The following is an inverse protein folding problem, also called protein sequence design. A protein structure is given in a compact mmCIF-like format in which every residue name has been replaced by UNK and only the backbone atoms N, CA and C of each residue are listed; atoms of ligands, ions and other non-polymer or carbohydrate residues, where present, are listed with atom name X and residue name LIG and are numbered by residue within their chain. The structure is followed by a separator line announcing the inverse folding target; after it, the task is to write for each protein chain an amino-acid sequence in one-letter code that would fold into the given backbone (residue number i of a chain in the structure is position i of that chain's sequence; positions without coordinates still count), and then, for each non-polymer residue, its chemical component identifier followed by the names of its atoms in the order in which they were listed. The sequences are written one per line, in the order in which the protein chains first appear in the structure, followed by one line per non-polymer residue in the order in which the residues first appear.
data_IF_089617062078
#
_entry.id   IF_089617062078
#
_cell.length_a   1.000
_cell.length_b   1.000
_cell.length_c   1.000
_cell.angle_alpha   90.00
_cell.angle_beta   90.00
_cell.angle_gamma   90.00
#
_symmetry.space_group_name_H-M   'P 1'
#
loop_
_entity.id
_entity.type
_entity.pdbx_description
1 polymer ?
#
# COMPACT_ATOMS: atom_id res chain seq x y z
N UNK A 1 5.39 -18.51 13.11
CA UNK A 1 4.81 -17.67 11.89
C UNK A 1 4.94 -16.33 12.32
N UNK A 2 5.52 -16.16 11.14
CA UNK A 2 5.52 -13.97 11.74
C UNK A 2 4.76 -13.19 10.99
N UNK A 3 5.19 -12.21 11.51
CA UNK A 3 3.76 -11.14 10.82
C UNK A 3 2.72 -10.84 9.37
N UNK A 4 4.19 -10.77 8.92
CA UNK A 4 4.38 -11.10 6.90
C UNK A 4 3.41 -12.61 6.84
N UNK A 5 3.76 -13.30 7.35
CA UNK A 5 3.29 -14.85 6.65
C UNK A 5 1.26 -14.97 7.43
N UNK A 6 1.37 -14.34 8.49
CA UNK A 6 -0.11 -14.62 9.11
C UNK A 6 -1.19 -13.45 8.65
N UNK A 7 -0.45 -12.62 7.99
CA UNK A 7 -1.82 -11.54 6.94
C UNK A 7 -1.51 -11.90 5.55
N UNK A 8 -0.27 -12.35 5.19
CA UNK A 8 -0.36 -13.17 3.94
C UNK A 8 -1.38 -14.58 4.24
N UNK A 9 -1.08 -14.84 5.12
CA UNK A 9 -2.54 -15.86 4.57
C UNK A 9 -4.05 -16.19 4.55
N UNK A 10 -4.33 -14.44 5.65
CA UNK A 10 -5.84 -14.17 5.44
C UNK A 10 -5.75 -14.53 6.85
N UNK A 11 -5.26 -15.05 8.19
CA UNK A 11 -5.65 -15.25 9.32
C UNK A 11 -5.70 -13.82 10.21
N UNK A 12 -5.45 -12.74 9.31
CA UNK A 12 -5.44 -11.09 10.35
C UNK A 12 -6.47 -10.62 9.91
N UNK A 13 -7.09 -9.49 11.14
CA UNK A 13 -8.36 -8.98 11.01
C UNK A 13 -8.39 -7.72 9.79
N UNK A 14 -9.15 -7.51 8.94
CA UNK A 14 -9.29 -6.91 8.11
C UNK A 14 -8.54 -5.07 8.31
N UNK A 15 -9.10 -4.83 9.56
CA UNK A 15 -9.16 -3.70 9.60
C UNK A 15 -7.56 -2.69 9.88
N UNK A 16 -6.53 -3.83 10.49
CA UNK A 16 -5.69 -3.72 11.31
C UNK A 16 -4.62 -3.43 9.56
N UNK A 17 -4.86 -4.65 8.77
CA UNK A 17 -3.85 -4.67 7.69
C UNK A 17 -4.77 -3.39 6.94
N UNK A 18 -5.60 -3.43 6.75
CA UNK A 18 -6.36 -1.94 6.27
C UNK A 18 -6.03 -1.08 6.10
N UNK A 19 -6.02 -0.34 7.44
CA UNK A 19 -6.25 0.91 7.44
C UNK A 19 -4.63 1.47 8.17
N UNK A 20 -4.06 0.14 9.24
CA UNK A 20 -2.55 0.75 9.24
C UNK A 20 -1.42 0.90 9.20
N UNK A 21 -1.47 -0.74 8.13
CA UNK A 21 -0.72 -0.42 7.07
C UNK A 21 -1.10 -0.61 5.71
N UNK A 22 -2.41 -0.91 5.20
CA UNK A 22 -2.51 -0.59 3.92
C UNK A 22 -3.19 1.44 3.65
N UNK A 23 -2.89 1.63 4.69
CA UNK A 23 -3.42 3.41 4.95
C UNK A 23 -2.61 4.37 5.35
N UNK A 24 -2.42 3.76 6.54
CA UNK A 24 -1.04 4.81 7.36
C UNK A 24 -0.02 5.24 7.21
N UNK A 25 0.28 3.42 6.83
CA UNK A 25 2.32 3.27 6.91
C UNK A 25 2.22 3.48 5.08
N UNK A 26 1.55 3.52 3.91
CA UNK A 26 1.62 3.63 2.50
C UNK A 26 1.74 5.07 2.49
N UNK A 27 0.64 5.88 3.33
CA UNK A 27 1.03 7.49 2.99
C UNK A 27 2.19 7.93 3.50
N UNK A 28 2.56 7.21 4.78
CA UNK A 28 3.79 7.82 5.38
C UNK A 28 4.99 7.32 4.51
N UNK A 29 4.83 6.45 4.03
CA UNK A 29 5.99 5.46 2.73
C UNK A 29 5.69 6.62 1.50
N UNK A 30 5.00 6.76 1.04
CA UNK A 30 4.69 8.05 0.23
C UNK A 30 4.99 8.95 0.16
N UNK A 31 4.95 9.76 1.13
CA UNK A 31 5.43 10.96 1.32
C UNK A 31 7.39 10.84 1.77
N UNK A 32 7.83 10.09 2.26
CA UNK A 32 9.16 9.96 2.70
C UNK A 32 9.68 10.07 0.88
N UNK A 33 8.92 8.98 0.28
CA UNK A 33 9.37 8.72 -1.04
C UNK A 33 9.45 10.04 -2.15
N UNK A 34 8.61 10.43 -1.70
CA UNK A 34 8.11 11.75 -2.83
C UNK A 34 9.09 12.91 -2.56
N UNK A 35 9.07 13.30 -1.24
CA UNK A 35 10.02 13.69 -0.76
C UNK A 35 11.41 13.69 -1.16
N UNK A 36 11.88 12.50 -0.68
CA UNK A 36 13.47 12.34 -1.79
C UNK A 36 13.24 12.40 -3.15
N UNK A 37 12.46 12.20 -3.45
CA UNK A 37 12.69 12.62 -5.03
C UNK A 37 12.24 13.47 -5.91
N UNK A 38 11.40 14.33 -5.11
CA UNK A 38 11.26 15.89 -4.98
C UNK A 38 12.57 17.04 -5.33
N UNK A 39 12.89 16.38 -3.46
CA UNK A 39 14.23 17.02 -3.11
C UNK A 39 14.76 16.74 -3.44
N UNK A 40 15.50 15.74 -4.25
CA UNK A 40 16.61 15.34 -4.78
C UNK A 40 17.52 15.05 -3.58
N UNK A 41 16.92 14.52 -2.94
CA UNK A 41 17.99 14.06 -1.40
C UNK A 41 18.41 12.72 -1.82
N UNK A 42 18.05 12.02 -2.55
CA UNK A 42 19.01 10.50 -3.29
C UNK A 42 18.85 10.49 -4.62
N UNK A 43 20.15 10.17 -4.94
CA UNK A 43 20.20 9.74 -6.67
C UNK A 43 19.26 8.82 -6.98
N UNK A 44 19.10 8.64 -8.75
CA UNK A 44 18.05 8.16 -9.45
C UNK A 44 18.41 6.49 -8.98
N UNK A 45 19.41 6.23 -8.57
CA UNK A 45 19.52 4.60 -8.18
C UNK A 45 18.90 4.41 -6.97
N UNK A 46 18.83 5.42 -6.31
CA UNK A 46 18.96 4.85 -4.47
C UNK A 46 17.07 5.38 -4.55
N UNK A 47 16.50 6.38 -5.77
CA UNK A 47 15.05 6.50 -5.52
C UNK A 47 14.00 5.11 -6.30
N UNK A 48 14.96 4.50 -7.26
CA UNK A 48 14.61 3.65 -7.68
C UNK A 48 14.45 2.13 -6.84
N UNK A 49 15.71 1.87 -6.13
CA UNK A 49 15.08 1.20 -4.91
C UNK A 49 14.55 1.32 -3.93
N UNK A 50 14.28 2.39 -3.67
CA UNK A 50 12.90 3.00 -2.44
C UNK A 50 11.53 2.35 -3.34
N UNK A 51 11.82 2.66 -4.48
CA UNK A 51 10.07 2.51 -5.32
C UNK A 51 10.35 0.98 -5.31
N UNK A 52 10.82 0.36 -6.02
CA UNK A 52 10.48 -1.40 -5.47
C UNK A 52 10.98 -1.88 -4.06
N UNK A 53 11.36 -1.46 -3.26
CA UNK A 53 10.64 -1.20 -2.33
C UNK A 53 9.40 -1.44 -1.55
N UNK A 54 8.79 -0.39 -2.35
CA UNK A 54 7.33 0.10 -1.68
C UNK A 54 6.61 -0.89 -2.96
N UNK A 55 6.96 -1.22 -3.99
CA UNK A 55 5.99 -1.95 -4.92
C UNK A 55 6.20 -3.42 -4.13
N UNK A 56 7.36 -4.04 -4.09
CA UNK A 56 7.36 -5.15 -2.72
C UNK A 56 6.15 -5.18 -1.60
N UNK A 57 6.28 -4.33 -1.08
CA UNK A 57 5.65 -3.81 0.26
C UNK A 57 3.58 -3.55 -0.38
N UNK A 58 3.34 -2.81 -1.38
CA UNK A 58 2.25 -2.79 -1.81
C UNK A 58 1.88 -3.99 -2.73
N UNK A 59 2.56 -5.07 -3.44
CA UNK A 59 1.96 -6.62 -3.08
C UNK A 59 1.66 -7.30 -2.68
N UNK A 60 1.98 -7.00 -0.84
CA UNK A 60 2.40 -7.94 0.09
C UNK A 60 0.75 -7.43 0.86
N UNK A 61 0.38 -5.99 0.50
CA UNK A 61 -0.71 -5.34 1.40
C UNK A 61 -2.22 -6.02 -0.03
N UNK A 62 -2.16 -5.69 -0.86
CA UNK A 62 -2.71 -6.38 -1.83
C UNK A 62 -3.28 -7.73 -1.42
N UNK A 63 -2.29 -8.81 -1.53
CA UNK A 63 -2.63 -10.25 -1.01
C UNK A 63 -3.34 -10.21 0.33
N UNK A 64 -2.36 -9.39 1.28
CA UNK A 64 -2.94 -9.82 2.94
C UNK A 64 -4.75 -8.95 2.75
N UNK A 65 -4.67 -8.02 2.03
CA UNK A 65 -5.83 -6.94 2.11
C UNK A 65 -6.91 -8.53 1.53
N UNK A 66 -6.50 -8.90 0.23
CA UNK A 66 -7.37 -9.94 -0.14
C UNK A 66 -7.98 -10.55 -0.03
N UNK A 67 -6.81 -11.60 1.07
CA UNK A 67 -7.17 -12.36 1.71
C UNK A 67 -7.64 -12.57 3.32
N UNK A 68 -7.70 -11.71 3.53
CA UNK A 68 -8.28 -10.95 5.30
C UNK A 68 -9.33 -10.36 5.11
N UNK A 69 -9.86 -10.27 3.90
CA UNK A 69 -11.57 -9.15 3.37
C UNK A 69 -12.19 -9.92 3.86
N UNK A 70 -12.27 -11.22 4.13
CA UNK A 70 -13.59 -11.90 4.81
C UNK A 70 -13.42 -12.00 6.27
N UNK A 71 -12.06 -11.32 6.83
CA UNK A 71 -12.21 -11.30 8.53
C UNK A 71 -12.59 -9.88 8.98
N UNK A 72 -13.87 -9.45 8.34
CA UNK A 72 -14.88 -8.47 8.90
C UNK A 72 -15.03 -8.54 10.91
N UNK A 73 -14.42 -8.35 11.16
CA UNK A 73 -15.34 -8.40 13.07
C UNK A 73 -16.93 -7.61 12.49
N UNK A 74 -17.63 -8.52 12.97
CA UNK A 74 -19.32 -8.18 13.36
C UNK A 74 -19.88 -7.23 12.14
N UNK A 75 -20.56 -5.88 12.48
CA UNK A 75 -21.17 -4.89 11.43
C UNK A 75 -20.69 -4.09 11.35
N UNK A 76 -19.37 -3.28 11.36
CA UNK A 76 -18.90 -2.38 11.07
C UNK A 76 -20.00 -0.97 10.71
N UNK A 77 -20.14 -0.51 11.63
CA UNK A 77 -21.48 0.94 11.48
C UNK A 77 -22.56 0.81 10.95
N UNK A 78 -23.17 -1.10 11.53
CA UNK A 78 -24.31 -1.23 11.34
C UNK A 78 -24.80 -2.03 9.72
N UNK A 79 -23.96 -2.34 8.93
CA UNK A 79 -23.68 -2.54 7.38
C UNK A 79 -23.20 -3.99 7.23
N UNK A 80 -23.75 -4.59 6.27
CA UNK A 80 -23.36 -6.08 6.07
C UNK A 80 -21.56 -5.97 5.43
N UNK A 81 -20.83 -7.10 6.24
CA UNK A 81 -19.67 -7.52 6.27
C UNK A 81 -19.04 -7.44 4.54
N UNK A 82 -19.62 -7.98 3.65
CA UNK A 82 -20.11 -8.13 2.44
C UNK A 82 -19.61 -6.41 1.78
N UNK A 83 -19.95 -5.54 1.87
CA UNK A 83 -19.74 -4.41 1.45
C UNK A 83 -18.20 -3.69 1.87
N UNK A 84 -17.86 -3.91 3.81
CA UNK A 84 -16.55 -3.39 3.62
C UNK A 84 -15.27 -4.48 2.62
N UNK A 85 -15.74 -5.90 2.60
CA UNK A 85 -15.26 -6.66 1.76
C UNK A 85 -14.75 -6.01 0.56
N UNK A 86 -15.90 -5.77 -0.34
CA UNK A 86 -15.97 -5.30 -1.61
C UNK A 86 -15.10 -3.85 -1.53
N UNK A 87 -15.37 -2.52 -0.44
CA UNK A 87 -14.88 -1.54 -0.73
C UNK A 87 -12.93 -1.75 -0.20
N UNK A 88 -12.57 -2.78 1.00
CA UNK A 88 -11.77 -2.52 0.83
C UNK A 88 -10.27 -3.32 -0.06
N UNK A 89 -11.36 -4.18 -1.53
CA UNK A 89 -10.53 -4.28 -2.00
C UNK A 89 -10.20 -3.84 -3.05
N UNK A 90 -11.37 -3.14 -3.80
CA UNK A 90 -11.74 -1.94 -4.67
C UNK A 90 -10.81 -0.83 -4.26
N UNK A 91 -11.12 -0.39 -3.23
CA UNK A 91 -9.74 0.42 -2.38
C UNK A 91 -8.50 0.22 -2.25
N UNK A 92 -8.15 -0.39 -2.37
CA UNK A 92 -6.45 -1.15 -2.01
C UNK A 92 -6.34 -1.57 -3.33
N UNK A 93 -7.03 -1.97 -4.81
CA UNK A 93 -6.26 -1.95 -6.00
C UNK A 93 -6.09 -0.38 -6.31
N UNK A 94 -7.37 0.46 -6.32
CA UNK A 94 -7.08 1.70 -6.78
C UNK A 94 -6.25 2.53 -6.35
N UNK A 95 -5.91 2.06 -4.90
CA UNK A 95 -4.44 2.74 -4.58
C UNK A 95 -3.38 2.24 -4.97
N UNK A 96 -3.10 0.97 -5.55
CA UNK A 96 -2.15 0.37 -5.83
C UNK A 96 -1.74 0.90 -7.36
N UNK A 97 -2.80 1.33 -8.54
CA UNK A 97 -2.81 2.23 -9.36
C UNK A 97 -2.03 3.53 -9.20
N UNK A 98 -2.68 4.13 -8.28
CA UNK A 98 -1.97 5.96 -7.79
C UNK A 98 -0.77 5.44 -7.80
N UNK A 99 -0.37 5.10 -7.17
CA UNK A 99 1.10 4.54 -6.25
C UNK A 99 2.02 4.38 -7.60
N UNK A 100 1.69 3.55 -8.79
CA UNK A 100 2.44 3.04 -9.75
C UNK A 100 1.98 4.50 -10.81
N UNK A 101 1.14 5.27 -10.73
CA UNK A 101 1.15 6.39 -11.25
C UNK A 101 1.98 7.46 -10.91
N UNK A 102 2.18 7.77 -9.57
CA UNK A 102 3.23 8.59 -8.56
C UNK A 102 4.51 8.11 -9.33
N UNK A 103 5.08 6.79 -8.80
CA UNK A 103 6.37 6.15 -8.65
C UNK A 103 6.68 6.81 -10.50
N UNK A 104 6.40 6.70 -11.62
CA UNK A 104 6.46 6.88 -12.91
C UNK A 104 6.64 8.52 -12.83
N UNK A 105 6.11 9.51 -12.22
CA UNK A 105 5.95 10.70 -12.61
C UNK A 105 7.23 11.46 -11.80
N UNK A 106 7.62 10.24 -10.35
CA UNK A 106 9.25 10.76 -9.69
C UNK A 106 10.00 10.31 -10.86
N UNK A 107 9.93 9.34 -11.11
CA UNK A 107 11.27 9.01 -12.18
C UNK A 107 11.17 9.79 -13.32
N UNK A 108 10.33 10.14 -13.89
CA UNK A 108 10.22 11.07 -14.77
C UNK A 108 11.03 12.56 -15.07
N UNK A 109 10.29 12.99 -13.24
CA UNK A 109 10.95 14.70 -12.87
C UNK A 109 12.51 14.62 -12.69
N UNK A 110 12.77 13.32 -11.89
CA UNK A 110 14.06 13.25 -11.47
C UNK A 110 15.18 13.22 -12.51
N UNK A 111 14.58 12.47 -13.87
CA UNK A 111 15.45 12.04 -15.40
C UNK A 111 15.26 13.58 -15.83
N UNK A 112 14.60 14.45 -15.97
CA UNK A 112 14.40 15.57 -16.50
C UNK A 112 15.18 16.59 -15.80
N UNK A 113 15.69 16.44 -14.59
CA UNK A 113 16.82 17.78 -14.04
C UNK A 113 17.81 17.22 -13.98
N UNK A 114 18.57 16.15 -14.93
CA UNK A 114 19.76 16.25 -14.61
C UNK A 114 20.19 17.00 -16.38
#
# INVERSE_FOLDING_TARGET
MTFVEYYWRGEGPLWKIYWLYGVLLSMGLAVVIAAAGLGHWVPLPGLIAMLVGLAIYTVWILVSVWRCAENVEGRPFGYDPELWTALARTATVAWAINEVALSILLIQMSVANW
#
